data_IF_919410497923
#
_entry.id   IF_919410497923
#
_cell.length_a   1.000
_cell.length_b   1.000
_cell.length_c   1.000
_cell.angle_alpha   90.00
_cell.angle_beta   90.00
_cell.angle_gamma   90.00
#
_symmetry.space_group_name_H-M   'P 1'
#
loop_
_entity.id
_entity.type
_entity.pdbx_description
1 polymer ?
#
# COMPACT_ATOMS: atom_id res chain seq x y z
N UNK A 1 -32.78 16.01 -27.21
CA UNK A 1 -33.51 16.41 -25.95
C UNK A 1 -32.09 17.15 -25.03
N UNK A 2 -31.75 15.93 -24.62
CA UNK A 2 -30.42 16.32 -23.51
C UNK A 2 -29.63 17.10 -23.63
N UNK A 3 -29.49 17.98 -25.03
CA UNK A 3 -28.39 19.26 -24.78
C UNK A 3 -29.40 20.63 -24.45
N UNK A 4 -31.04 20.79 -24.87
CA UNK A 4 -31.79 21.55 -24.35
C UNK A 4 -32.02 21.76 -22.71
N UNK A 5 -31.72 20.88 -21.90
CA UNK A 5 -32.18 20.81 -20.59
C UNK A 5 -30.60 21.32 -20.11
N UNK A 6 -29.66 20.82 -20.50
CA UNK A 6 -28.18 21.84 -20.03
C UNK A 6 -28.33 23.18 -20.21
N UNK A 7 -29.00 23.55 -21.40
CA UNK A 7 -29.11 25.43 -21.56
C UNK A 7 -30.10 25.59 -20.99
N UNK A 8 -30.83 25.06 -20.79
CA UNK A 8 -32.30 25.64 -19.73
C UNK A 8 -31.49 25.61 -18.32
N UNK A 9 -31.04 25.13 -17.49
CA UNK A 9 -30.07 24.65 -16.05
C UNK A 9 -28.91 25.91 -16.14
N UNK A 10 -28.45 26.21 -17.72
CA UNK A 10 -27.26 27.22 -17.40
C UNK A 10 -28.07 28.88 -17.59
N UNK A 11 -28.79 28.62 -18.00
CA UNK A 11 -30.00 29.93 -18.46
C UNK A 11 -29.70 30.60 -16.79
N UNK A 12 -30.95 29.59 -15.91
CA UNK A 12 -31.36 29.79 -14.87
C UNK A 12 -30.50 29.85 -13.75
N UNK A 13 -29.19 28.99 -13.92
CA UNK A 13 -27.89 29.68 -12.63
C UNK A 13 -27.53 30.89 -13.10
N UNK A 14 -27.42 31.48 -14.54
CA UNK A 14 -26.87 32.66 -14.91
C UNK A 14 -27.58 33.92 -14.15
N UNK A 15 -28.75 33.78 -14.62
CA UNK A 15 -30.38 34.58 -14.17
C UNK A 15 -29.90 34.88 -12.59
N UNK A 16 -29.78 33.47 -11.85
CA UNK A 16 -29.45 33.49 -10.10
C UNK A 16 -28.75 34.17 -9.40
N UNK A 17 -27.21 34.09 -10.47
CA UNK A 17 -26.13 34.16 -10.12
C UNK A 17 -25.95 36.51 -10.58
N UNK A 18 -26.76 36.94 -11.19
CA UNK A 18 -27.42 38.07 -11.61
C UNK A 18 -28.14 38.66 -10.68
N UNK A 19 -29.25 37.96 -9.91
CA UNK A 19 -29.75 38.43 -9.08
C UNK A 19 -29.21 38.71 -7.55
N UNK A 20 -28.16 37.39 -7.47
CA UNK A 20 -27.59 37.42 -6.09
C UNK A 20 -26.42 38.40 -6.05
N UNK A 21 -26.05 39.13 -7.65
CA UNK A 21 -25.08 39.81 -7.68
C UNK A 21 -25.61 41.67 -7.39
N UNK A 22 -26.48 41.86 -8.08
CA UNK A 22 -27.58 42.85 -7.58
C UNK A 22 -28.21 43.14 -6.15
N UNK A 23 -28.52 42.03 -5.25
CA UNK A 23 -29.17 41.82 -4.16
C UNK A 23 -27.73 42.44 -2.86
N UNK A 24 -26.60 41.96 -3.54
CA UNK A 24 -25.18 42.16 -2.75
C UNK A 24 -24.91 43.48 -2.87
N UNK A 25 -24.78 44.46 -4.38
CA UNK A 25 -24.69 44.96 -4.52
C UNK A 25 -25.64 46.08 -3.93
N UNK A 26 -26.62 46.17 -4.05
CA UNK A 26 -27.48 47.08 -3.16
C UNK A 26 -27.66 46.78 -1.81
N UNK A 27 -27.01 45.82 -1.01
CA UNK A 27 -26.94 45.96 0.72
C UNK A 27 -25.60 46.55 0.44
N UNK A 28 -24.74 46.18 -0.05
CA UNK A 28 -23.46 47.38 0.09
C UNK A 28 -23.46 48.96 0.37
N UNK A 29 -24.28 49.00 -0.73
CA UNK A 29 -24.57 50.34 -0.71
C UNK A 29 -25.34 51.09 0.32
N UNK A 30 -26.29 50.32 0.77
CA UNK A 30 -26.90 50.97 2.27
C UNK A 30 -26.08 50.88 3.77
N UNK A 31 -24.60 50.24 3.41
CA UNK A 31 -24.05 50.28 4.82
C UNK A 31 -23.49 51.73 5.27
N UNK A 32 -23.92 52.18 6.09
CA UNK A 32 -23.69 54.09 6.46
C UNK A 32 -22.29 54.11 6.70
N UNK A 33 -21.05 53.35 6.91
CA UNK A 33 -19.65 53.05 6.91
C UNK A 33 -18.79 53.09 6.22
N UNK A 34 -19.95 52.86 4.42
CA UNK A 34 -19.00 52.66 3.27
C UNK A 34 -20.03 54.30 2.18
N UNK A 35 -19.54 55.49 2.91
CA UNK A 35 -19.80 56.30 2.06
C UNK A 35 -18.48 56.82 1.04
N UNK A 36 -18.50 55.96 -0.09
CA UNK A 36 -17.48 55.84 -0.97
C UNK A 36 -17.45 57.23 -1.47
N UNK A 37 -16.75 57.89 -1.31
CA UNK A 37 -16.05 59.22 -2.45
C UNK A 37 -16.23 58.59 -3.89
N UNK A 38 -16.85 58.95 -4.55
CA UNK A 38 -17.33 58.18 -6.44
C UNK A 38 -15.85 58.59 -6.74
N UNK A 39 -14.78 57.66 -6.77
CA UNK A 39 -13.91 58.23 -7.79
C UNK A 39 -13.59 56.04 -7.22
N UNK A 40 -14.69 55.94 -8.10
CA UNK A 40 -14.02 54.28 -7.86
C UNK A 40 -13.31 53.98 -9.22
N UNK A 41 -11.90 53.84 -8.94
CA UNK A 41 -11.02 53.33 -9.40
C UNK A 41 -11.97 51.86 -10.08
N UNK A 42 -12.45 51.83 -10.96
CA UNK A 42 -13.31 50.85 -11.70
C UNK A 42 -12.33 50.11 -12.36
N UNK A 43 -11.13 50.11 -12.94
CA UNK A 43 -10.22 49.65 -13.46
C UNK A 43 -9.28 48.52 -12.44
N UNK A 44 -8.95 49.28 -11.08
CA UNK A 44 -8.46 48.90 -9.50
C UNK A 44 -9.10 47.72 -9.34
N UNK A 45 -10.67 48.00 -8.98
CA UNK A 45 -11.12 46.82 -8.75
C UNK A 45 -11.51 45.72 -9.33
N UNK A 46 -11.88 46.00 -10.53
CA UNK A 46 -11.76 44.70 -11.89
C UNK A 46 -10.44 43.91 -11.80
N UNK A 47 -9.38 44.57 -11.86
CA UNK A 47 -7.86 43.88 -11.73
C UNK A 47 -7.86 43.16 -10.14
N UNK A 48 -8.14 43.55 -9.51
CA UNK A 48 -8.37 43.02 -8.08
C UNK A 48 -9.57 41.27 -8.00
N UNK A 49 -10.07 41.62 -8.61
CA UNK A 49 -11.54 40.64 -9.14
C UNK A 49 -10.41 39.33 -9.71
N UNK A 50 -10.11 40.19 -10.50
CA UNK A 50 -9.18 38.95 -11.94
C UNK A 50 -7.92 38.38 -10.96
N UNK A 51 -7.61 38.98 -9.93
CA UNK A 51 -6.24 38.88 -9.36
C UNK A 51 -6.98 37.56 -8.14
N UNK A 52 -7.84 38.17 -7.46
CA UNK A 52 -8.36 36.95 -6.63
C UNK A 52 -8.81 35.33 -7.07
N UNK A 53 -9.05 35.95 -8.24
CA UNK A 53 -10.16 34.41 -9.53
C UNK A 53 -8.60 33.59 -9.64
N UNK A 54 -8.01 34.58 -10.08
CA UNK A 54 -6.23 33.78 -11.02
C UNK A 54 -5.81 32.85 -9.46
N UNK A 55 -5.58 34.16 -8.19
CA UNK A 55 -4.88 32.91 -7.00
C UNK A 55 -5.85 32.19 -6.59
N UNK A 56 -7.32 31.82 -6.33
CA UNK A 56 -8.41 31.12 -5.99
C UNK A 56 -8.00 29.84 -7.54
N UNK A 57 -8.17 30.31 -8.90
CA UNK A 57 -7.52 29.01 -9.68
C UNK A 57 -6.14 28.27 -9.68
N UNK A 58 -5.43 28.90 -9.29
CA UNK A 58 -3.42 28.45 -8.79
C UNK A 58 -4.28 27.44 -7.68
N UNK A 59 -4.77 28.18 -6.57
CA UNK A 59 -4.70 27.38 -5.33
C UNK A 59 -5.98 25.85 -5.21
N UNK A 60 -6.71 26.00 -6.72
CA UNK A 60 -7.13 25.00 -6.71
C UNK A 60 -6.89 24.16 -7.47
N UNK A 61 -5.85 24.59 -8.63
CA UNK A 61 -4.94 23.67 -9.34
C UNK A 61 -4.10 22.93 -8.53
N UNK A 62 -2.89 23.60 -7.92
CA UNK A 62 -2.06 23.30 -6.46
C UNK A 62 -2.64 22.01 -5.88
N UNK A 63 -4.13 22.27 -5.43
CA UNK A 63 -4.38 21.50 -4.15
C UNK A 63 -5.11 19.83 -4.93
N UNK A 64 -5.52 20.24 -6.41
CA UNK A 64 -5.97 18.84 -6.89
C UNK A 64 -4.75 18.14 -7.49
N UNK A 65 -3.71 18.70 -7.74
CA UNK A 65 -2.24 17.86 -8.14
C UNK A 65 -2.15 16.99 -6.89
N UNK A 66 -2.12 17.88 -5.46
CA UNK A 66 -1.51 17.67 -4.27
C UNK A 66 -2.36 16.00 -4.10
N UNK A 67 -3.67 16.44 -4.27
CA UNK A 67 -4.48 15.23 -4.08
C UNK A 67 -4.56 13.93 -4.92
N UNK A 68 -3.88 14.07 -5.90
CA UNK A 68 -3.50 12.98 -7.33
C UNK A 68 -2.57 12.33 -6.59
N UNK A 69 -1.60 12.85 -6.19
CA UNK A 69 -0.21 12.79 -6.24
C UNK A 69 -0.60 11.62 -4.47
N UNK A 70 -1.37 12.32 -3.67
CA UNK A 70 -1.83 11.59 -1.88
C UNK A 70 -2.07 10.44 -2.89
N UNK A 71 -3.31 10.15 -3.50
CA UNK A 71 -3.82 9.15 -3.68
C UNK A 71 -3.16 8.24 -5.02
N UNK A 72 -2.67 8.10 -5.89
CA UNK A 72 -1.70 7.46 -6.82
C UNK A 72 -0.60 6.61 -5.26
N UNK A 73 -0.16 7.10 -4.65
CA UNK A 73 1.19 6.89 -3.46
C UNK A 73 -0.08 6.01 -2.10
N UNK A 74 -0.99 6.02 -1.75
CA UNK A 74 -1.98 5.22 -1.19
C UNK A 74 -2.29 4.02 -2.13
N UNK A 75 -2.52 4.21 -3.48
CA UNK A 75 -2.84 2.69 -4.50
C UNK A 75 -1.54 2.05 -4.45
N UNK A 76 -0.56 3.22 -4.69
CA UNK A 76 0.91 2.30 -4.55
C UNK A 76 1.04 1.36 -3.60
N UNK A 77 0.82 1.89 -2.15
CA UNK A 77 1.42 1.64 -0.85
C UNK A 77 0.18 0.17 -0.73
N UNK A 78 -1.08 0.24 -0.83
CA UNK A 78 -1.99 -0.64 -0.94
C UNK A 78 -1.73 -1.85 -1.76
N UNK A 79 -1.32 -1.33 -2.82
CA UNK A 79 -0.87 -3.00 -3.76
C UNK A 79 0.41 -3.56 -3.75
N UNK A 80 1.39 -2.97 -2.91
CA UNK A 80 2.60 -3.56 -1.96
C UNK A 80 2.08 -4.56 -0.51
N UNK A 81 0.91 -4.32 -0.01
CA UNK A 81 0.16 -4.64 1.42
C UNK A 81 -0.35 -5.86 0.60
N UNK A 82 -1.04 -5.52 -0.25
CA UNK A 82 -2.12 -6.76 -1.20
C UNK A 82 -1.17 -7.90 -1.35
N UNK A 83 -0.03 -7.47 -1.46
CA UNK A 83 1.41 -8.67 -2.08
C UNK A 83 1.78 -9.53 -0.92
N UNK A 84 2.20 -8.42 0.31
CA UNK A 84 2.59 -8.91 1.80
C UNK A 84 1.22 -9.84 2.07
N UNK A 85 -0.15 -9.80 2.01
CA UNK A 85 -0.97 -10.23 2.50
C UNK A 85 -0.80 -11.62 1.75
N UNK A 86 -0.70 -11.99 0.64
CA UNK A 86 -0.70 -13.35 -0.62
C UNK A 86 0.70 -14.01 0.19
N UNK A 87 2.06 -13.70 0.83
CA UNK A 87 2.72 -13.86 1.13
C UNK A 87 2.31 -14.52 2.61
N UNK A 88 1.69 -13.87 3.47
CA UNK A 88 1.29 -14.66 5.06
C UNK A 88 0.46 -15.54 4.46
N UNK A 89 -0.67 -15.51 3.48
CA UNK A 89 -1.64 -16.82 3.19
C UNK A 89 -0.69 -18.03 2.65
N UNK A 90 0.46 -18.05 1.85
CA UNK A 90 0.99 -18.99 1.73
C UNK A 90 2.11 -19.41 2.61
N UNK A 91 2.20 -18.39 3.77
CA UNK A 91 2.64 -18.66 5.04
C UNK A 91 2.43 -19.68 5.80
N UNK A 92 0.76 -19.37 5.92
CA UNK A 92 -0.43 -19.95 7.04
C UNK A 92 -0.60 -21.56 6.50
N UNK A 93 -0.94 -21.38 5.09
CA UNK A 93 -0.48 -22.62 4.55
C UNK A 93 0.21 -23.50 4.57
N UNK A 94 1.25 -23.11 4.28
CA UNK A 94 2.87 -24.17 4.31
C UNK A 94 2.56 -24.24 6.39
N UNK A 95 2.42 -23.34 6.68
CA UNK A 95 2.57 -24.18 8.39
C UNK A 95 1.41 -25.35 8.68
N UNK A 96 0.37 -25.01 7.99
CA UNK A 96 -0.79 -25.96 8.67
C UNK A 96 -0.35 -27.71 7.86
N UNK A 97 0.03 -27.46 6.54
CA UNK A 97 0.78 -28.60 6.52
C UNK A 97 2.08 -29.42 7.13
N UNK A 98 2.55 -28.39 7.81
CA UNK A 98 3.73 -28.45 8.34
C UNK A 98 3.18 -29.11 10.04
N UNK A 99 1.74 -28.67 10.01
CA UNK A 99 1.24 -29.39 11.44
C UNK A 99 0.75 -30.61 11.09
N UNK A 100 0.21 -31.11 10.53
CA UNK A 100 -0.34 -32.40 10.14
C UNK A 100 0.25 -33.63 9.85
N UNK A 101 2.34 -33.09 10.43
CA UNK A 101 2.93 -34.19 10.67
C UNK A 101 3.58 -35.24 9.44
N UNK A 102 2.75 -35.23 8.38
CA UNK A 102 3.30 -35.33 7.30
C UNK A 102 3.10 -34.47 5.62
N UNK A 103 4.69 -34.06 5.23
CA UNK A 103 4.11 -33.54 4.01
C UNK A 103 5.22 -33.90 3.24
N UNK A 104 4.48 -34.12 2.35
CA UNK A 104 5.40 -34.18 1.09
C UNK A 104 6.19 -33.55 0.45
N UNK A 105 7.63 -34.17 0.36
CA UNK A 105 8.60 -32.79 0.47
C UNK A 105 8.74 -32.34 -0.58
N UNK A 106 8.17 -32.77 -1.81
CA UNK A 106 7.95 -31.87 -2.94
C UNK A 106 7.36 -30.72 -3.13
N UNK A 107 5.95 -31.11 -2.22
CA UNK A 107 5.17 -30.07 -2.04
C UNK A 107 5.84 -28.91 -0.74
N UNK A 108 6.92 -29.08 -0.01
CA UNK A 108 7.31 -28.42 1.04
C UNK A 108 8.36 -27.42 0.22
N UNK A 109 9.25 -28.15 -0.89
CA UNK A 109 9.74 -27.25 -1.56
C UNK A 109 9.52 -26.34 -2.46
N UNK A 110 8.11 -27.00 -3.04
CA UNK A 110 7.30 -25.55 -4.23
C UNK A 110 7.37 -24.87 -3.29
N UNK A 111 6.17 -24.98 -1.77
CA UNK A 111 5.85 -23.79 -1.45
C UNK A 111 6.53 -22.96 -0.50
N UNK A 112 8.06 -23.23 -0.42
CA UNK A 112 8.99 -22.53 -0.01
C UNK A 112 9.56 -21.73 -1.31
N UNK A 113 9.87 -22.33 -2.32
CA UNK A 113 10.14 -21.51 -3.65
C UNK A 113 9.01 -20.57 -4.09
N UNK A 114 7.75 -20.86 -3.86
CA UNK A 114 6.57 -19.94 -4.00
C UNK A 114 6.96 -18.63 -2.97
N UNK A 115 7.15 -18.54 -1.44
CA UNK A 115 7.14 -17.66 -0.62
C UNK A 115 8.61 -17.19 -1.05
N UNK A 116 9.49 -17.56 -1.62
CA UNK A 116 10.71 -17.02 -1.65
C UNK A 116 10.41 -15.65 -3.33
N UNK A 117 10.14 -16.30 -3.62
CA UNK A 117 9.42 -15.73 -5.28
C UNK A 117 8.57 -14.56 -4.95
N UNK A 118 7.41 -14.64 -4.13
CA UNK A 118 6.26 -13.21 -3.36
C UNK A 118 7.38 -12.69 -3.04
N UNK A 119 8.12 -12.88 -1.70
CA UNK A 119 9.29 -11.99 -1.09
C UNK A 119 9.78 -10.96 -2.01
N UNK A 120 10.85 -11.89 -2.61
CA UNK A 120 11.75 -10.99 -3.66
C UNK A 120 11.01 -10.13 -4.55
N UNK A 121 9.63 -10.56 -4.98
CA UNK A 121 8.70 -9.36 -5.77
C UNK A 121 8.40 -8.53 -4.90
N UNK A 122 7.89 -8.55 -3.29
CA UNK A 122 7.49 -7.51 -3.15
C UNK A 122 8.92 -6.30 -2.73
N UNK A 123 9.77 -6.99 -2.56
CA UNK A 123 11.46 -6.62 -2.06
C UNK A 123 11.95 -5.36 -3.49
N UNK A 124 11.44 -6.20 -4.57
CA UNK A 124 11.69 -5.50 -6.06
C UNK A 124 10.50 -4.11 -6.06
N UNK A 125 9.42 -4.88 -5.75
CA UNK A 125 7.98 -3.51 -6.01
C UNK A 125 8.34 -2.13 -5.15
N UNK A 126 9.38 -2.36 -3.41
CA UNK A 126 9.26 -1.50 -2.91
C UNK A 126 10.30 -0.54 -3.12
N UNK A 127 11.65 -1.44 -3.97
CA UNK A 127 12.66 -0.59 -4.52
C UNK A 127 12.16 0.28 -5.57
N UNK A 128 10.98 -0.32 -6.29
CA UNK A 128 10.61 1.07 -7.69
C UNK A 128 9.85 2.05 -6.93
N UNK A 129 9.54 1.73 -5.61
CA UNK A 129 8.65 3.01 -4.73
C UNK A 129 10.22 3.80 -4.25
N UNK A 130 9.62 5.60 -3.61
CA UNK A 130 10.42 6.31 -3.28
C UNK A 130 10.96 5.69 -1.46
N UNK A 131 10.69 4.45 -1.25
CA UNK A 131 10.71 4.35 0.21
C UNK A 131 11.96 3.92 0.25
N UNK A 132 12.34 4.73 1.38
CA UNK A 132 13.96 3.44 1.56
C UNK A 132 13.91 2.51 2.55
N UNK A 133 14.39 1.37 2.03
CA UNK A 133 14.25 0.38 2.85
C UNK A 133 16.13 0.44 3.48
N UNK A 134 16.36 0.31 4.68
CA UNK A 134 17.48 0.15 5.21
C UNK A 134 17.70 -1.44 4.45
N UNK A 135 19.14 -1.73 3.88
CA UNK A 135 19.41 -2.47 2.90
C UNK A 135 19.50 -4.12 4.23
N UNK A 136 19.86 -3.43 5.51
CA UNK A 136 19.94 -4.56 6.72
C UNK A 136 18.17 -5.61 6.63
N UNK A 137 17.16 -4.52 6.41
CA UNK A 137 16.00 -5.52 6.51
C UNK A 137 15.86 -6.41 5.32
N UNK A 138 16.39 -6.41 4.14
CA UNK A 138 16.81 -6.91 3.20
C UNK A 138 17.29 -8.18 3.30
N UNK A 139 18.65 -7.93 3.76
CA UNK A 139 19.55 -8.98 4.19
C UNK A 139 18.63 -10.33 4.97
N UNK A 140 18.07 -9.62 6.20
CA UNK A 140 17.74 -10.49 7.34
C UNK A 140 16.62 -11.33 6.30
N UNK A 141 15.77 -11.23 5.74
CA UNK A 141 14.24 -11.28 5.59
C UNK A 141 14.90 -12.74 4.56
N UNK A 142 16.13 -12.09 3.56
CA UNK A 142 16.67 -13.37 2.70
C UNK A 142 17.16 -14.57 3.13
N UNK A 143 17.82 -14.46 4.60
CA UNK A 143 18.65 -15.09 5.24
C UNK A 143 17.70 -16.00 6.03
N UNK A 144 16.74 -15.11 6.72
CA UNK A 144 15.35 -16.34 7.25
C UNK A 144 14.95 -17.22 6.28
N UNK A 145 14.45 -17.03 5.06
CA UNK A 145 13.80 -17.55 3.90
C UNK A 145 15.42 -18.95 3.66
N UNK A 146 16.76 -18.41 3.38
CA UNK A 146 17.47 -19.40 3.26
C UNK A 146 17.69 -20.41 4.52
N UNK A 147 17.67 -20.17 5.66
CA UNK A 147 17.62 -20.41 6.69
C UNK A 147 16.28 -21.62 6.53
N UNK A 148 15.26 -21.09 6.21
CA UNK A 148 14.03 -22.13 6.46
C UNK A 148 13.92 -23.23 5.42
N UNK A 149 14.75 -22.82 4.16
CA UNK A 149 14.70 -23.81 2.81
C UNK A 149 15.25 -24.97 3.88
N UNK A 150 16.46 -24.32 4.11
CA UNK A 150 17.81 -25.62 4.95
C UNK A 150 17.05 -26.83 5.96
N UNK A 151 16.31 -25.68 6.95
CA UNK A 151 15.55 -26.64 7.81
C UNK A 151 14.51 -27.54 7.24
N UNK A 152 14.00 -27.31 5.92
CA UNK A 152 12.45 -28.50 5.25
C UNK A 152 13.70 -28.79 3.99
N UNK A 153 14.53 -28.78 4.08
CA UNK A 153 15.79 -29.33 2.67
C UNK A 153 17.09 -30.14 3.03
N UNK A 154 17.71 -30.07 4.07
CA UNK A 154 18.60 -30.64 4.98
C UNK A 154 18.35 -32.06 5.94
N UNK A 155 18.14 -33.01 4.75
CA UNK A 155 18.33 -34.24 5.37
C UNK A 155 19.61 -35.02 5.25
N UNK A 156 20.28 -34.90 6.22
CA UNK A 156 21.21 -36.24 6.53
C UNK A 156 20.95 -37.17 5.39
N UNK A 157 22.48 -37.96 4.74
CA UNK A 157 22.28 -39.35 3.82
C UNK A 157 22.13 -40.09 5.04
N UNK A 158 20.92 -40.56 4.73
CA UNK A 158 20.79 -42.22 5.72
C UNK A 158 21.70 -43.25 5.49
N UNK A 159 22.31 -43.47 6.96
CA UNK A 159 23.26 -44.37 6.68
C UNK A 159 22.19 -45.59 7.64
N UNK A 160 22.27 -46.89 7.35
CA UNK A 160 21.01 -47.36 7.92
C UNK A 160 21.20 -47.96 9.55
N UNK A 161 21.91 -47.67 10.18
CA UNK A 161 22.29 -47.85 11.51
C UNK A 161 21.95 -47.05 12.61
N UNK A 162 21.41 -45.73 12.53
CA UNK A 162 21.03 -45.08 13.60
C UNK A 162 19.57 -44.44 13.52
N UNK A 163 18.42 -45.58 13.27
CA UNK A 163 17.05 -44.97 13.23
C UNK A 163 16.13 -44.26 14.14
N UNK A 164 17.03 -44.33 15.46
CA UNK A 164 16.19 -43.95 16.60
C UNK A 164 16.00 -42.10 16.53
N UNK A 165 16.98 -41.53 16.40
CA UNK A 165 17.94 -40.22 16.77
C UNK A 165 18.03 -39.08 15.36
N UNK A 166 17.07 -39.33 14.47
CA UNK A 166 17.25 -38.48 13.53
C UNK A 166 16.19 -37.24 13.44
N UNK A 167 16.53 -36.33 13.02
CA UNK A 167 15.29 -34.83 13.25
C UNK A 167 14.34 -34.98 12.10
N UNK A 168 14.92 -35.89 10.93
CA UNK A 168 13.39 -35.73 9.90
C UNK A 168 14.45 -37.53 9.18
N UNK A 169 13.18 -38.10 9.05
CA UNK A 169 13.05 -39.55 8.36
C UNK A 169 12.05 -39.50 6.95
N UNK A 170 12.76 -39.60 5.84
CA UNK A 170 12.38 -39.57 4.69
C UNK A 170 11.00 -40.86 4.02
N UNK A 171 10.28 -40.88 4.91
CA UNK A 171 9.99 -42.59 4.22
C UNK A 171 8.87 -42.42 2.87
N UNK A 172 9.14 -42.82 1.54
CA UNK A 172 8.16 -43.02 0.43
C UNK A 172 7.35 -41.59 0.04
N UNK A 173 8.59 -40.34 0.39
CA UNK A 173 8.53 -39.43 -0.01
C UNK A 173 7.99 -38.59 0.29
N UNK A 174 7.60 -39.03 1.88
CA UNK A 174 6.96 -38.62 3.43
C UNK A 174 8.02 -37.97 4.01
N UNK A 175 7.72 -36.83 4.92
CA UNK A 175 8.71 -36.11 5.42
C UNK A 175 7.85 -36.31 7.15
N UNK A 176 8.76 -37.16 7.76
CA UNK A 176 7.94 -37.38 9.01
C UNK A 176 9.44 -36.60 9.58
N UNK A 177 9.17 -35.51 10.41
CA UNK A 177 9.87 -34.52 11.65
C UNK A 177 9.70 -34.94 12.83
N UNK A 178 10.63 -34.94 13.57
CA UNK A 178 10.73 -34.85 14.88
C UNK A 178 10.07 -33.79 15.47
N UNK A 179 9.37 -33.90 16.56
CA UNK A 179 8.75 -32.55 17.13
C UNK A 179 9.27 -31.31 17.54
N UNK A 180 10.91 -31.25 17.85
CA UNK A 180 12.20 -30.30 18.09
C UNK A 180 12.22 -29.52 16.90
N UNK A 181 12.08 -30.15 15.24
CA UNK A 181 12.81 -29.95 13.98
C UNK A 181 11.56 -29.21 13.78
N UNK A 182 10.08 -29.54 14.42
CA UNK A 182 8.83 -29.01 14.45
C UNK A 182 9.14 -27.24 14.59
N UNK A 183 9.53 -27.77 15.91
CA UNK A 183 9.56 -26.33 16.74
C UNK A 183 10.26 -24.77 16.14
N UNK A 184 11.64 -25.40 15.50
CA UNK A 184 12.28 -24.75 14.91
C UNK A 184 11.95 -24.80 13.61
N UNK A 185 11.25 -24.56 12.70
CA UNK A 185 10.29 -24.50 11.87
C UNK A 185 9.56 -23.93 11.75
N UNK A 186 8.79 -23.46 12.74
CA UNK A 186 7.51 -22.96 13.40
C UNK A 186 8.42 -21.45 14.08
N UNK A 187 9.41 -21.36 14.44
CA UNK A 187 10.13 -20.01 14.85
C UNK A 187 10.37 -19.45 14.08
N UNK A 188 10.93 -20.15 12.90
CA UNK A 188 11.52 -19.13 12.04
C UNK A 188 10.41 -18.93 10.87
N UNK A 189 8.91 -19.25 11.11
CA UNK A 189 8.00 -18.73 10.12
C UNK A 189 7.76 -17.65 10.93
N UNK A 190 7.63 -17.54 12.00
CA UNK A 190 7.06 -16.61 12.83
C UNK A 190 7.77 -15.34 12.85
N UNK A 191 9.29 -15.55 13.18
CA UNK A 191 9.97 -14.66 12.51
C UNK A 191 10.24 -14.06 10.96
N UNK A 192 9.93 -14.92 10.31
CA UNK A 192 9.61 -14.17 8.71
C UNK A 192 8.61 -13.33 8.82
N UNK A 193 7.20 -13.60 9.52
CA UNK A 193 6.12 -13.09 9.37
C UNK A 193 6.34 -11.53 10.43
N UNK A 194 7.01 -11.94 11.11
CA UNK A 194 7.83 -10.55 12.12
C UNK A 194 8.79 -9.60 10.91
N UNK A 195 9.81 -9.94 10.10
CA UNK A 195 10.00 -9.34 9.53
C UNK A 195 9.77 -9.00 8.10
N UNK A 196 8.39 -9.52 8.01
CA UNK A 196 7.27 -8.91 6.84
C UNK A 196 6.58 -7.52 7.27
N UNK A 197 6.17 -7.84 8.63
CA UNK A 197 5.73 -7.12 9.24
C UNK A 197 6.06 -5.52 9.56
N UNK A 198 7.55 -5.81 9.63
CA UNK A 198 8.41 -4.54 10.04
C UNK A 198 8.43 -3.83 8.48
N UNK A 199 8.53 -4.29 7.60
CA UNK A 199 8.14 -4.06 5.82
C UNK A 199 7.34 -3.19 5.56
N UNK A 200 6.26 -3.96 6.34
CA UNK A 200 4.70 -3.27 6.15
C UNK A 200 4.77 -1.92 7.08
N UNK A 201 5.01 -1.76 8.29
CA UNK A 201 5.09 -0.78 8.72
C UNK A 201 6.37 0.17 8.47
N UNK A 202 7.00 -0.43 7.71
CA UNK A 202 7.81 1.06 7.01
C UNK A 202 7.16 2.00 5.33
N UNK A 203 6.37 0.51 5.24
CA UNK A 203 5.94 1.04 3.73
C UNK A 203 4.67 2.11 4.34
N UNK A 204 4.01 1.62 5.04
CA UNK A 204 2.74 2.41 5.50
C UNK A 204 3.68 3.99 6.40
N UNK A 205 4.42 4.06 6.86
CA UNK A 205 5.14 5.19 7.70
C UNK A 205 5.25 6.35 6.37
N UNK A 206 6.77 5.68 5.38
CA UNK A 206 7.09 6.39 4.61
C UNK A 206 6.15 6.72 2.97
#
# INVERSE_FOLDING_TARGET
>A
MRKAWWITISIIYSIFLLVIGVLLGKTIQRWPILKVKTEVDTVGAMVSLISIGATLGVAYWVASILESKKENNRVEKDLIIRRIDAVYALIEETKNNVAAQAIDFTLAVSNIKRISVNIIAVIEAVKKTKITLEDLHKANIVTAISTLKDLLTNTPPIKEEHLADLPIDVREGIIHMSTERKLQIDAEFDKIKWLIFDLELAINKG
#
